data_IF_844024773078
#
_entry.id   IF_844024773078
#
_cell.length_a   1.000
_cell.length_b   1.000
_cell.length_c   1.000
_cell.angle_alpha   90.00
_cell.angle_beta   90.00
_cell.angle_gamma   90.00
#
_symmetry.space_group_name_H-M   'P 1'
#
loop_
_entity.id
_entity.type
_entity.pdbx_description
1 polymer ?
#
# COMPACT_ATOMS: atom_id res chain seq x y z
N UNK A 1 10.85 -24.42 -6.14
CA UNK A 1 10.39 -22.60 -5.83
C UNK A 1 11.35 -22.69 -4.43
N UNK A 2 11.97 -20.83 -4.45
CA UNK A 2 12.44 -21.07 -3.69
C UNK A 2 11.93 -20.03 -2.09
N UNK A 3 12.48 -20.06 -0.94
CA UNK A 3 11.81 -19.21 0.15
C UNK A 3 11.67 -17.64 -0.47
N UNK A 4 12.55 -17.10 -0.68
CA UNK A 4 12.17 -15.44 -1.67
C UNK A 4 11.05 -15.71 -2.34
N UNK A 5 10.83 -16.66 -3.25
CA UNK A 5 9.97 -16.50 -4.14
C UNK A 5 8.89 -16.95 -3.13
N UNK A 6 8.29 -17.28 -2.54
CA UNK A 6 7.64 -17.52 -1.46
C UNK A 6 7.45 -16.84 -0.69
N UNK A 7 8.14 -15.84 -0.45
CA UNK A 7 8.07 -14.70 1.21
C UNK A 7 7.55 -13.40 -0.20
N UNK A 8 7.83 -13.25 -0.99
CA UNK A 8 7.68 -12.58 -2.08
C UNK A 8 6.26 -12.28 -2.58
N UNK A 9 5.77 -13.87 -2.76
CA UNK A 9 4.66 -13.81 -2.99
C UNK A 9 3.19 -14.14 -2.07
N UNK A 10 3.04 -14.54 -1.08
CA UNK A 10 2.43 -14.65 0.42
C UNK A 10 2.70 -12.70 1.06
N UNK A 11 3.49 -12.17 0.71
CA UNK A 11 3.88 -10.38 1.15
C UNK A 11 2.80 -10.21 0.04
N UNK A 12 3.28 -10.05 -1.28
CA UNK A 12 2.30 -9.61 -2.08
C UNK A 12 0.94 -9.55 -2.32
N UNK A 13 0.20 -11.20 -1.83
CA UNK A 13 -0.79 -11.26 -1.64
C UNK A 13 -1.80 -10.55 0.04
N UNK A 14 -0.93 -10.72 0.37
CA UNK A 14 -1.33 -10.12 2.18
C UNK A 14 -1.28 -8.42 1.74
N UNK A 15 -0.35 -7.43 0.97
CA UNK A 15 -0.27 -6.12 0.90
C UNK A 15 -1.72 -6.29 -0.18
N UNK A 16 -1.77 -6.40 -1.78
CA UNK A 16 -3.24 -6.87 -2.19
C UNK A 16 -4.64 -6.90 -1.21
N UNK A 17 -4.76 -7.47 -0.40
CA UNK A 17 -5.81 -8.09 0.43
C UNK A 17 -5.97 -7.25 1.29
N UNK A 18 -5.09 -6.27 1.95
CA UNK A 18 -5.12 -5.45 3.01
C UNK A 18 -5.15 -4.20 2.28
N UNK A 19 -4.87 -3.71 1.19
CA UNK A 19 -4.86 -2.85 0.07
C UNK A 19 -6.91 -2.80 -0.15
N UNK A 20 -7.15 -4.10 -0.45
CA UNK A 20 -8.76 -4.22 -1.08
C UNK A 20 -9.54 -3.66 0.35
N UNK A 21 -9.69 -4.05 1.18
CA UNK A 21 -10.02 -3.94 2.33
C UNK A 21 -10.20 -2.43 3.04
N UNK A 22 -8.46 -1.72 3.40
CA UNK A 22 -8.76 -0.30 2.95
C UNK A 22 -9.52 0.10 2.29
N UNK A 23 -9.48 -0.14 0.92
CA UNK A 23 -10.31 0.80 0.10
C UNK A 23 -11.61 0.77 -0.12
N UNK A 24 -12.32 -0.48 0.53
CA UNK A 24 -13.72 -0.80 0.54
C UNK A 24 -14.11 -0.31 2.29
N UNK A 25 -12.93 0.23 3.51
CA UNK A 25 -13.16 0.56 4.99
C UNK A 25 -13.65 2.47 3.84
N UNK A 26 -12.50 2.78 3.25
CA UNK A 26 -12.32 4.16 3.72
C UNK A 26 -13.47 4.61 2.21
N UNK A 27 -14.37 3.80 1.48
CA UNK A 27 -15.08 4.14 0.16
C UNK A 27 -14.40 5.02 -0.67
N UNK A 28 -14.39 4.36 -1.43
CA UNK A 28 -14.26 4.51 -3.46
C UNK A 28 -13.98 5.84 -3.69
N UNK A 29 -14.74 6.99 -3.07
CA UNK A 29 -15.21 8.18 -2.79
C UNK A 29 -13.93 8.84 -2.75
N UNK A 30 -14.34 8.26 -1.26
CA UNK A 30 -12.81 9.10 -0.44
C UNK A 30 -11.58 8.59 -0.36
N UNK A 31 -11.00 7.50 -1.44
CA UNK A 31 -10.12 7.19 -1.73
C UNK A 31 -9.61 8.31 -2.73
N UNK A 32 -10.49 8.47 -3.66
CA UNK A 32 -10.27 9.45 -4.51
C UNK A 32 -9.98 10.74 -4.10
N UNK A 33 -10.80 11.24 -2.93
CA UNK A 33 -10.60 12.49 -2.82
C UNK A 33 -9.89 12.90 -1.72
N UNK A 34 -8.88 11.44 -1.12
CA UNK A 34 -7.40 11.73 -0.27
C UNK A 34 -6.20 12.09 -1.39
N UNK A 35 -6.62 11.61 -2.56
CA UNK A 35 -5.84 11.54 -3.56
C UNK A 35 -5.49 12.93 -4.85
N UNK A 36 -6.95 13.23 -4.88
CA UNK A 36 -7.17 14.20 -5.57
C UNK A 36 -7.61 15.57 -5.06
N UNK A 37 -8.24 15.51 -3.78
CA UNK A 37 -8.64 17.10 -3.49
C UNK A 37 -8.84 16.94 -2.09
N UNK A 38 -8.38 16.38 -0.92
CA UNK A 38 -8.29 16.40 0.68
C UNK A 38 -8.91 16.74 1.57
N UNK A 39 -9.60 17.94 1.08
CA UNK A 39 -10.31 19.16 1.34
C UNK A 39 -11.51 18.45 1.31
N UNK A 40 -11.95 17.30 0.58
CA UNK A 40 -13.27 16.68 0.30
C UNK A 40 -13.95 15.07 0.78
N UNK A 41 -12.73 14.95 1.48
CA UNK A 41 -12.73 13.68 2.52
C UNK A 41 -13.25 13.77 4.05
N UNK A 42 -14.24 12.54 4.02
CA UNK A 42 -15.32 12.46 4.97
C UNK A 42 -14.76 12.96 6.29
N UNK A 43 -15.83 13.08 7.24
CA UNK A 43 -14.53 13.25 8.48
C UNK A 43 -14.18 12.36 9.49
N UNK A 44 -15.14 11.70 9.20
CA UNK A 44 -14.84 9.79 9.43
C UNK A 44 -13.51 9.31 9.10
N UNK A 45 -13.09 9.56 7.49
CA UNK A 45 -11.89 8.81 7.47
C UNK A 45 -11.02 9.76 7.51
N UNK A 46 -11.40 11.20 7.69
CA UNK A 46 -10.21 12.03 8.27
C UNK A 46 -9.40 12.07 9.64
N UNK A 47 -10.35 11.36 9.97
CA UNK A 47 -9.88 11.10 11.89
C UNK A 47 -9.19 9.86 11.59
N UNK A 48 -9.38 8.64 10.95
CA UNK A 48 -8.49 7.66 11.14
C UNK A 48 -6.75 7.81 10.75
N UNK A 49 -6.96 8.89 9.67
CA UNK A 49 -5.63 9.45 9.30
C UNK A 49 -5.32 10.62 10.45
N UNK A 50 -5.85 10.80 11.56
CA UNK A 50 -5.13 11.91 12.67
C UNK A 50 -5.34 13.17 12.14
N UNK A 51 -6.46 13.54 11.45
CA UNK A 51 -7.28 14.42 11.44
C UNK A 51 -7.20 15.69 10.09
N UNK A 52 -5.44 15.14 9.83
CA UNK A 52 -5.01 15.69 8.56
C UNK A 52 -4.87 15.05 7.75
N UNK A 53 -4.47 15.22 6.02
CA UNK A 53 -4.25 14.25 5.26
C UNK A 53 -3.04 14.83 4.51
N UNK A 54 -2.02 14.49 4.57
CA UNK A 54 -0.58 15.05 3.91
C UNK A 54 -0.34 14.41 3.08
N UNK A 55 1.01 14.75 2.28
CA UNK A 55 1.58 14.36 0.78
C UNK A 55 2.20 12.80 0.94
N UNK A 56 2.63 12.42 2.08
CA UNK A 56 2.70 11.28 2.51
C UNK A 56 1.74 10.17 2.34
N UNK A 57 0.35 10.23 3.06
CA UNK A 57 -1.01 9.72 2.85
C UNK A 57 -1.39 9.90 1.51
N UNK A 58 -1.53 10.60 0.52
CA UNK A 58 -1.57 10.85 -0.47
C UNK A 58 -0.86 9.70 -1.67
N UNK A 59 0.20 9.81 -1.35
CA UNK A 59 1.20 8.72 -2.30
C UNK A 59 1.19 7.53 -1.95
N UNK A 60 1.17 6.97 -0.17
CA UNK A 60 0.56 5.76 -0.26
C UNK A 60 -0.89 4.97 -0.45
N UNK A 61 -2.30 5.78 -0.15
CA UNK A 61 -3.22 5.48 -1.03
C UNK A 61 -3.06 5.10 -2.46
N UNK A 62 -2.49 5.70 -3.02
CA UNK A 62 -2.21 5.94 -4.57
C UNK A 62 -1.68 4.62 -4.85
N UNK A 63 -0.44 4.07 -4.01
CA UNK A 63 -0.17 2.89 -4.10
C UNK A 63 -0.70 1.89 -3.49
N UNK A 64 -1.94 2.08 -2.98
CA UNK A 64 -2.84 1.22 -2.46
C UNK A 64 -3.71 0.84 -3.81
N UNK A 65 -4.16 2.02 -4.51
CA UNK A 65 -4.79 1.63 -5.70
C UNK A 65 -4.44 1.00 -6.67
N UNK A 66 -2.59 1.64 -7.06
CA UNK A 66 -2.00 0.68 -8.14
C UNK A 66 -1.75 -0.79 -7.59
N UNK A 67 -1.72 -0.62 -6.59
CA UNK A 67 -1.22 -2.42 -5.70
C UNK A 67 -2.63 -3.08 -6.45
N UNK A 68 -3.67 -3.11 -5.96
CA UNK A 68 -5.23 -3.16 -6.02
C UNK A 68 -5.08 -3.78 -8.04
N UNK A 69 -4.74 -2.51 -8.37
CA UNK A 69 -4.89 -2.25 -9.71
C UNK A 69 -3.99 -3.16 -10.90
N UNK A 70 -3.12 -3.40 -10.24
CA UNK A 70 -1.88 -3.57 -11.08
C UNK A 70 -1.76 -5.37 -10.93
N UNK A 71 -0.69 -5.83 -11.42
CA UNK A 71 -0.87 -7.57 -12.02
C UNK A 71 -0.67 -8.13 -11.07
N UNK A 72 -0.14 -7.49 -9.09
CA UNK A 72 -0.91 -8.71 -8.53
C UNK A 72 -1.66 -8.64 -7.98
N UNK A 73 -3.28 -7.51 -8.13
CA UNK A 73 -4.01 -7.84 -7.27
C UNK A 73 -5.31 -8.08 -9.06
N UNK A 74 -6.15 -7.06 -8.95
CA UNK A 74 -7.33 -7.10 -10.48
C UNK A 74 -6.15 -7.20 -11.77
N UNK A 75 -5.39 -7.16 -12.20
CA UNK A 75 -4.54 -6.85 -13.06
C UNK A 75 -5.49 -5.79 -14.28
N UNK A 76 -5.86 -4.89 -13.92
CA UNK A 76 -6.54 -4.13 -15.36
C UNK A 76 -5.43 -3.15 -15.25
N UNK A 77 -4.30 -2.94 -14.60
CA UNK A 77 -3.12 -2.13 -15.04
C UNK A 77 -2.22 -3.08 -15.20
N UNK A 78 -1.44 -3.14 -16.31
CA UNK A 78 -0.30 -4.17 -16.56
C UNK A 78 0.86 -3.79 -17.42
N UNK A 79 2.24 -3.98 -17.15
CA UNK A 79 3.15 -3.64 -17.87
C UNK A 79 2.78 -3.83 -19.04
N UNK A 80 3.18 -3.83 -20.19
CA UNK A 80 2.76 -3.66 -21.39
C UNK A 80 3.68 -2.81 -22.49
N UNK A 81 4.31 -3.75 -23.31
CA UNK A 81 4.58 -3.09 -24.65
C UNK A 81 4.21 -1.60 -25.38
N UNK A 82 2.95 -1.48 -25.39
CA UNK A 82 1.79 -0.31 -25.65
C UNK A 82 2.04 1.15 -24.70
N UNK A 83 2.47 0.58 -23.18
CA UNK A 83 2.92 1.78 -22.67
C UNK A 83 4.40 2.14 -22.79
N UNK A 84 4.30 3.66 -22.62
CA UNK A 84 5.72 4.67 -22.51
C UNK A 84 6.61 3.51 -21.44
N UNK A 85 7.69 3.71 -21.61
CA UNK A 85 8.45 2.86 -20.93
C UNK A 85 8.59 3.81 -19.31
N UNK A 86 8.18 4.90 -18.69
CA UNK A 86 8.35 5.39 -17.66
C UNK A 86 6.76 5.04 -17.14
N UNK A 87 5.75 4.30 -17.85
CA UNK A 87 4.79 3.47 -16.98
C UNK A 87 5.03 2.70 -16.48
N UNK A 88 5.57 1.93 -17.82
CA UNK A 88 6.35 0.65 -17.13
C UNK A 88 7.34 0.53 -15.99
N UNK A 89 8.13 1.29 -16.27
CA UNK A 89 8.87 1.76 -14.89
C UNK A 89 8.13 2.21 -13.22
N UNK A 90 7.52 2.96 -13.79
CA UNK A 90 6.41 3.07 -12.46
C UNK A 90 5.84 2.27 -11.95
N UNK A 91 4.90 1.48 -12.86
CA UNK A 91 4.02 0.24 -12.42
C UNK A 91 4.98 -1.35 -12.13
N UNK A 92 6.38 -0.91 -12.48
CA UNK A 92 7.16 -2.27 -11.80
C UNK A 92 7.94 -1.76 -10.49
N UNK A 93 7.91 -0.94 -10.00
CA UNK A 93 8.95 -0.50 -9.07
C UNK A 93 7.83 0.64 -7.80
N UNK A 94 6.79 0.70 -8.48
CA UNK A 94 5.68 1.76 -7.58
C UNK A 94 5.57 0.82 -5.99
N UNK A 95 5.27 -0.29 -6.01
CA UNK A 95 5.04 -0.85 -4.65
C UNK A 95 6.21 -0.95 -3.52
N UNK A 96 7.56 -0.58 -4.35
CA UNK A 96 9.25 -0.50 -3.55
C UNK A 96 9.05 0.58 -3.36
N UNK A 97 8.63 1.74 -3.60
CA UNK A 97 8.59 3.13 -3.95
C UNK A 97 7.72 3.50 -2.40
N UNK A 98 6.43 2.73 -2.75
CA UNK A 98 5.45 3.52 -2.39
C UNK A 98 5.72 2.74 -0.81
N UNK A 99 6.27 1.48 -0.47
CA UNK A 99 6.11 0.83 0.32
C UNK A 99 8.03 1.75 1.45
N UNK A 100 9.08 2.38 0.69
CA UNK A 100 9.73 2.57 1.33
C UNK A 100 9.39 4.72 1.70
N UNK A 101 8.68 5.03 1.10
CA UNK A 101 7.86 6.58 1.04
C UNK A 101 7.26 6.29 2.41
N UNK A 102 6.51 5.17 2.65
CA UNK A 102 5.99 5.24 4.19
C UNK A 102 6.50 4.46 4.99
N UNK A 103 7.04 3.38 4.61
CA UNK A 103 8.24 3.08 5.65
C UNK A 103 9.17 4.20 6.20
N UNK A 104 9.37 5.38 5.73
CA UNK A 104 9.97 6.09 6.01
C UNK A 104 8.87 7.11 6.90
N UNK A 105 7.98 7.38 6.68
CA UNK A 105 6.95 8.01 7.30
C UNK A 105 6.31 7.13 8.74
N UNK A 106 6.12 6.33 8.64
CA UNK A 106 5.49 4.98 9.85
C UNK A 106 6.74 3.78 10.25
N UNK A 107 8.01 4.09 10.20
CA UNK A 107 9.15 2.96 10.47
C UNK A 107 8.66 2.41 11.74
N UNK A 108 8.17 2.54 12.50
CA UNK A 108 7.92 2.13 13.74
C UNK A 108 7.01 1.28 13.39
N UNK A 109 5.77 1.80 13.22
CA UNK A 109 4.62 0.92 13.29
C UNK A 109 4.52 0.15 12.35
N UNK A 110 5.42 0.30 10.72
CA UNK A 110 5.66 -0.97 9.89
C UNK A 110 6.37 -2.10 11.01
N UNK A 111 7.81 -1.47 11.33
CA UNK A 111 8.89 -2.73 12.43
C UNK A 111 7.71 -3.36 13.07
N UNK A 112 6.97 -2.67 13.76
CA UNK A 112 6.06 -3.39 14.82
C UNK A 112 5.30 -4.03 14.49
N UNK A 113 5.01 -4.13 13.16
CA UNK A 113 4.17 -5.24 12.33
C UNK A 113 4.66 -6.45 11.63
N UNK A 114 5.88 -6.04 11.28
CA UNK A 114 6.62 -6.89 10.83
C UNK A 114 7.06 -8.05 12.02
N UNK A 115 7.66 -7.59 13.08
CA UNK A 115 7.89 -8.22 14.38
C UNK A 115 6.64 -8.55 15.34
N UNK A 116 5.40 -8.06 15.01
CA UNK A 116 4.54 -8.61 15.85
C UNK A 116 3.68 -8.24 16.76
N UNK A 117 4.87 -6.90 16.79
CA UNK A 117 4.33 -5.74 18.16
C UNK A 117 3.62 -5.42 17.97
N UNK A 118 2.72 -4.84 16.78
CA UNK A 118 1.17 -4.04 16.62
C UNK A 118 0.60 -4.57 17.71
N UNK A 119 -0.34 -3.37 18.41
CA UNK A 119 -1.36 -3.84 18.69
C UNK A 119 -2.73 -2.96 18.06
N UNK A 120 -3.14 -4.24 17.85
CA UNK A 120 -4.43 -4.33 16.69
C UNK A 120 -5.54 -3.80 17.53
N UNK A 121 -5.73 -3.89 18.51
CA UNK A 121 -6.39 -3.28 18.82
C UNK A 121 -7.04 -1.59 19.40
N UNK A 122 -5.64 -1.28 19.34
CA UNK A 122 -5.38 0.43 19.30
C UNK A 122 -6.21 1.30 18.48
N UNK A 123 -5.98 0.89 17.34
CA UNK A 123 -6.52 1.35 15.92
C UNK A 123 -7.62 0.70 15.56
N UNK A 124 -8.18 1.50 14.57
CA UNK A 124 -9.36 0.95 13.43
C UNK A 124 -8.96 0.37 12.34
N UNK A 125 -10.40 -0.11 11.52
CA UNK A 125 -9.61 -1.22 10.59
C UNK A 125 -8.88 -0.32 9.11
N UNK A 126 -9.27 0.84 9.28
CA UNK A 126 -8.96 1.18 8.14
C UNK A 126 -7.21 1.63 8.35
N UNK A 127 -6.62 1.78 9.56
CA UNK A 127 -5.37 2.06 10.25
C UNK A 127 -4.93 0.64 10.02
N UNK A 128 -5.01 -0.15 10.40
CA UNK A 128 -4.53 -0.98 10.91
C UNK A 128 -4.79 -2.24 9.31
N UNK A 129 -5.49 -2.24 8.25
CA UNK A 129 -5.22 -2.46 6.95
C UNK A 129 -4.39 -2.07 5.95
N UNK A 130 -4.19 -0.57 6.19
CA UNK A 130 -3.13 0.37 5.52
C UNK A 130 -1.70 -0.15 6.48
N UNK A 131 -1.67 -0.25 7.42
CA UNK A 131 0.01 -0.86 8.53
C UNK A 131 0.01 -2.24 7.66
N UNK A 132 -0.96 -2.57 7.56
CA UNK A 132 -0.56 -4.56 7.34
C UNK A 132 -0.23 -4.38 5.61
N UNK A 133 -0.49 -3.20 4.67
CA UNK A 133 -0.63 -3.17 2.99
C UNK A 133 0.60 -2.56 3.52
N UNK A 134 1.17 -1.66 4.24
CA UNK A 134 2.60 -0.82 4.04
C UNK A 134 3.56 -1.83 4.44
N UNK A 135 3.41 -2.93 5.14
CA UNK A 135 4.22 -3.91 5.39
C UNK A 135 4.75 -4.49 4.45
N UNK A 136 3.46 -5.78 4.71
CA UNK A 136 3.65 -6.50 3.30
C UNK A 136 4.54 -6.07 1.89
N UNK A 137 4.11 -4.59 1.65
CA UNK A 137 4.73 -4.24 0.80
C UNK A 137 5.91 -4.08 0.64
N UNK A 138 6.43 -3.62 1.69
CA UNK A 138 7.98 -3.39 2.42
C UNK A 138 8.64 -4.63 2.16
N UNK A 139 8.29 -5.89 2.91
CA UNK A 139 8.53 -6.92 2.73
C UNK A 139 8.87 -7.92 1.21
N UNK A 140 7.48 -7.41 0.77
CA UNK A 140 7.66 -8.15 -1.10
C UNK A 140 8.84 -7.36 -1.98
N UNK A 141 8.64 -6.13 -1.73
CA UNK A 141 9.91 -5.32 -2.01
C UNK A 141 11.16 -5.27 -1.79
N UNK A 142 11.44 -5.46 -0.07
CA UNK A 142 12.71 -5.92 0.19
C UNK A 142 13.25 -7.14 -0.26
N UNK A 143 12.39 -8.53 -0.34
CA UNK A 143 12.63 -9.56 -0.98
C UNK A 143 12.82 -9.77 -2.03
N UNK A 144 12.47 -9.00 -3.12
CA UNK A 144 12.32 -8.96 -4.44
C UNK A 144 14.01 -7.99 -5.40
N UNK A 145 14.26 -7.28 -4.34
CA UNK A 145 15.92 -6.86 -4.37
C UNK A 145 16.94 -7.76 -4.14
N UNK A 146 16.82 -8.82 -3.19
CA UNK A 146 17.10 -10.13 -2.80
C UNK A 146 17.72 -11.18 -3.91
N UNK A 147 17.81 -11.03 -5.14
CA UNK A 147 17.96 -11.20 -6.47
C UNK A 147 19.02 -12.29 -6.06
N UNK A 148 18.63 -13.88 -6.78
CA UNK A 148 19.18 -15.04 -6.60
C UNK A 148 20.58 -14.79 -7.71
#
# INVERSE_FOLDING_TARGET
MTWQNTTKKVAGAIAVLSGIWMALSVSLGDVFSIIASPDDVSAEVLASFGGTIDFIDRIAVLGVLVTILGGSGLAVVSVSKDNPPFINTTLQYLPVIVGFLAFSAFGTEVWDTITGARDWSASDDIQNSYMLFLASSLVSGAVSLLRK
#
